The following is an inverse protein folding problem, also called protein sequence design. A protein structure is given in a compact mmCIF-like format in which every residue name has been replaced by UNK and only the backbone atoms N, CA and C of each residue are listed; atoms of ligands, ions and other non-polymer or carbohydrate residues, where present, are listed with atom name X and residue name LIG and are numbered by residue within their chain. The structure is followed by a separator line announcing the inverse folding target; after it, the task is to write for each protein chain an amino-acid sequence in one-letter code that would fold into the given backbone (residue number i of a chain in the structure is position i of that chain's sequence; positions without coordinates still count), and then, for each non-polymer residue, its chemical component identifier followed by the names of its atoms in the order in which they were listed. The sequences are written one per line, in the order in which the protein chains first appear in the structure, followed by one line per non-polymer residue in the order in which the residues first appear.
data_IF_246564044739
#
_entry.id   IF_246564044739
#
_cell.length_a   1.000
_cell.length_b   1.000
_cell.length_c   1.000
_cell.angle_alpha   90.00
_cell.angle_beta   90.00
_cell.angle_gamma   90.00
#
_symmetry.space_group_name_H-M   'P 1'
#
loop_
_entity.id
_entity.type
_entity.pdbx_description
1 polymer ?
#
# COMPACT_ATOMS: atom_id res chain seq x y z
N UNK A 1 14.54 -9.49 2.84
CA UNK A 1 14.67 -8.70 1.91
C UNK A 1 16.06 -7.74 1.87
N UNK A 2 16.59 -6.78 2.66
CA UNK A 2 17.76 -6.19 2.87
C UNK A 2 18.81 -6.27 1.83
N UNK A 3 19.70 -7.61 1.92
CA UNK A 3 20.77 -7.81 0.63
C UNK A 3 20.04 -7.37 -0.93
N UNK A 4 18.89 -7.63 -1.33
CA UNK A 4 18.41 -7.06 -2.42
C UNK A 4 18.14 -5.52 -2.75
N UNK A 5 17.71 -4.73 -1.47
CA UNK A 5 17.85 -3.93 -1.50
C UNK A 5 17.88 -2.98 -2.89
N UNK A 6 19.33 -2.83 -2.95
CA UNK A 6 20.49 -2.22 -4.31
C UNK A 6 19.74 -2.79 -5.56
N UNK A 7 19.26 -4.07 -5.87
CA UNK A 7 18.75 -4.07 -7.22
C UNK A 7 17.54 -4.16 -7.65
N UNK A 8 16.57 -4.07 -6.23
CA UNK A 8 15.24 -3.46 -6.32
C UNK A 8 14.86 -1.61 -6.70
N UNK A 9 16.09 -1.25 -6.03
CA UNK A 9 16.14 0.23 -6.39
C UNK A 9 16.68 0.79 -7.76
N UNK A 10 17.25 -0.56 -8.42
CA UNK A 10 17.57 -0.05 -9.51
C UNK A 10 16.73 -0.38 -10.77
N UNK A 11 15.69 -1.56 -10.40
CA UNK A 11 14.95 -1.80 -11.65
C UNK A 11 13.44 -1.07 -11.03
N UNK A 12 13.42 -0.32 -10.16
CA UNK A 12 12.53 0.65 -9.77
C UNK A 12 12.87 2.04 -10.82
N UNK A 13 14.34 2.33 -11.09
CA UNK A 13 14.96 3.41 -11.58
C UNK A 13 14.29 2.99 -13.12
N UNK A 14 14.52 1.74 -13.45
CA UNK A 14 14.32 1.09 -14.96
C UNK A 14 13.22 1.47 -15.08
N UNK A 15 11.87 0.62 -14.16
CA UNK A 15 10.38 0.92 -13.89
C UNK A 15 10.26 2.46 -14.60
N UNK A 16 10.77 3.75 -13.60
CA UNK A 16 10.42 5.12 -13.89
C UNK A 16 11.33 4.94 -15.48
N UNK A 17 12.18 4.48 -16.04
CA UNK A 17 12.51 5.02 -17.35
C UNK A 17 12.14 4.01 -18.12
N UNK A 18 10.82 3.25 -17.94
CA UNK A 18 10.10 3.05 -19.08
C UNK A 18 10.79 1.26 -19.22
N UNK A 19 12.34 0.92 -18.91
CA UNK A 19 12.74 -0.41 -19.34
C UNK A 19 12.26 -1.52 -18.30
N UNK A 20 10.76 -1.49 -19.01
CA UNK A 20 9.99 -2.93 -18.18
C UNK A 20 10.90 -4.25 -18.13
N UNK A 21 11.18 -4.80 -19.03
CA UNK A 21 11.84 -5.87 -19.27
C UNK A 21 12.90 -6.67 -18.30
N UNK A 22 13.69 -4.98 -18.13
CA UNK A 22 14.61 -5.38 -17.06
C UNK A 22 14.29 -5.31 -15.26
N UNK A 23 12.93 -4.46 -15.50
CA UNK A 23 13.10 -4.43 -14.13
C UNK A 23 11.77 -6.23 -13.70
N UNK A 24 10.69 -5.88 -14.90
CA UNK A 24 10.28 -7.62 -14.61
C UNK A 24 11.23 -8.68 -14.51
N UNK A 25 12.41 -8.83 -14.98
CA UNK A 25 13.27 -9.48 -14.83
C UNK A 25 14.15 -9.31 -13.82
N UNK A 26 14.17 -8.81 -13.49
CA UNK A 26 15.21 -8.43 -11.95
C UNK A 26 14.57 -8.63 -11.19
N UNK A 27 13.12 -8.13 -10.46
CA UNK A 27 12.05 -8.48 -9.52
C UNK A 27 11.94 -10.04 -9.43
N UNK A 28 11.97 -10.73 -10.51
CA UNK A 28 11.42 -12.17 -10.81
C UNK A 28 12.61 -12.53 -9.83
N UNK A 29 14.07 -12.46 -10.22
CA UNK A 29 14.85 -13.14 -9.42
C UNK A 29 15.16 -12.50 -7.98
N UNK A 30 14.62 -11.35 -7.74
CA UNK A 30 14.80 -10.98 -6.67
C UNK A 30 13.87 -11.70 -5.53
N UNK A 31 12.81 -12.10 -6.07
CA UNK A 31 11.35 -12.94 -5.45
C UNK A 31 12.00 -14.33 -5.01
N UNK A 32 12.11 -15.18 -6.01
CA UNK A 32 12.87 -16.30 -6.10
C UNK A 32 13.75 -16.22 -4.97
N UNK A 33 14.86 -15.41 -5.09
CA UNK A 33 15.89 -15.82 -4.05
C UNK A 33 15.04 -15.17 -2.66
N UNK A 34 14.58 -14.39 -2.25
CA UNK A 34 13.65 -14.20 -1.23
C UNK A 34 13.42 -15.47 -0.44
N UNK A 35 12.53 -15.76 -1.22
CA UNK A 35 11.92 -16.79 -0.78
C UNK A 35 12.90 -18.30 -0.40
N UNK A 36 13.75 -18.60 -1.38
CA UNK A 36 14.93 -19.31 -0.70
C UNK A 36 15.92 -18.84 0.20
N UNK A 37 15.90 -17.76 0.70
CA UNK A 37 16.77 -17.50 1.91
C UNK A 37 15.44 -17.74 3.14
N UNK A 38 14.17 -17.59 2.88
CA UNK A 38 13.28 -17.64 3.94
C UNK A 38 12.91 -18.64 4.31
N UNK A 39 12.90 -20.01 3.74
CA UNK A 39 12.88 -21.18 4.12
C UNK A 39 14.01 -22.28 4.09
N UNK A 40 15.22 -22.13 4.59
CA UNK A 40 16.44 -22.47 4.96
C UNK A 40 16.19 -24.34 4.57
N UNK A 41 15.38 -24.80 5.09
CA UNK A 41 15.26 -26.15 5.27
C UNK A 41 15.23 -27.05 3.94
N UNK A 42 14.11 -25.80 3.28
CA UNK A 42 14.12 -26.63 1.44
C UNK A 42 14.94 -26.06 0.27
N UNK A 43 15.16 -24.95 0.56
CA UNK A 43 16.22 -23.65 0.04
C UNK A 43 15.18 -23.85 -1.49
N UNK A 44 14.30 -24.26 -1.61
CA UNK A 44 13.81 -23.79 -3.16
C UNK A 44 13.21 -22.13 -3.25
N UNK A 45 13.15 -21.77 -4.63
CA UNK A 45 12.23 -20.94 -4.79
C UNK A 45 10.83 -20.66 -4.93
N UNK A 46 10.43 -19.52 -4.85
CA UNK A 46 9.63 -19.07 -5.44
C UNK A 46 8.46 -19.73 -6.13
N UNK A 47 8.82 -20.29 -7.45
CA UNK A 47 8.64 -21.09 -8.61
C UNK A 47 8.78 -22.31 -8.57
N UNK A 48 9.45 -23.09 -7.71
CA UNK A 48 9.61 -24.34 -7.26
C UNK A 48 8.21 -24.46 -6.06
N UNK A 49 7.36 -23.87 -5.59
CA UNK A 49 6.40 -23.94 -4.27
C UNK A 49 5.15 -24.40 -5.07
N UNK A 50 4.44 -25.38 -4.40
CA UNK A 50 2.87 -25.47 -4.52
C UNK A 50 2.04 -24.49 -4.27
N UNK A 51 0.81 -24.01 -4.97
CA UNK A 51 -0.21 -23.10 -4.37
C UNK A 51 -0.30 -23.20 -3.66
N UNK A 52 -0.63 -24.16 -2.79
CA UNK A 52 -0.92 -24.30 -1.05
C UNK A 52 0.26 -23.50 -0.14
N UNK A 53 1.19 -23.88 -0.44
CA UNK A 53 2.25 -23.28 0.20
C UNK A 53 2.01 -21.45 0.33
N UNK A 54 1.34 -21.15 -0.49
CA UNK A 54 1.36 -19.74 -0.45
C UNK A 54 -0.11 -19.17 0.51
N UNK A 55 -1.04 -19.50 0.59
CA UNK A 55 -1.81 -19.67 1.76
C UNK A 55 -1.04 -18.26 2.59
N UNK A 56 -1.64 -17.15 3.01
CA UNK A 56 -1.33 -16.53 4.22
C UNK A 56 -2.71 -16.28 4.45
N UNK A 57 -2.90 -16.55 5.97
CA UNK A 57 -4.17 -16.57 6.78
C UNK A 57 -4.37 -15.35 7.65
N UNK A 58 -3.17 -14.37 7.34
CA UNK A 58 -3.76 -12.97 8.07
C UNK A 58 -2.65 -12.27 7.23
N UNK A 59 -2.89 -11.28 5.96
CA UNK A 59 -2.53 -10.61 5.15
C UNK A 59 -3.38 -9.83 4.49
N UNK A 60 -3.03 -8.60 4.01
CA UNK A 60 -3.61 -7.42 3.57
C UNK A 60 -3.39 -7.63 2.09
N UNK A 61 -2.70 -8.51 1.70
CA UNK A 61 -2.97 -9.09 0.11
C UNK A 61 -3.11 -10.57 -0.05
N UNK A 62 -4.14 -11.08 1.17
CA UNK A 62 -3.81 -12.52 1.44
C UNK A 62 -5.86 -13.06 1.93
N UNK A 63 -6.75 -12.51 0.69
CA UNK A 63 -7.71 -13.09 0.28
C UNK A 63 -7.22 -14.52 0.62
N UNK A 64 -7.17 -15.55 1.11
CA UNK A 64 -6.81 -16.79 0.59
C UNK A 64 -6.97 -17.58 -0.46
N UNK A 65 -7.74 -17.03 -1.23
CA UNK A 65 -7.43 -17.03 -2.52
C UNK A 65 -6.16 -16.77 -3.87
N UNK A 66 -6.15 -15.46 -3.41
CA UNK A 66 -5.48 -14.64 -4.35
C UNK A 66 -4.12 -14.48 -4.55
N UNK A 67 -3.60 -14.85 -3.67
CA UNK A 67 -2.03 -15.36 -3.70
C UNK A 67 -1.91 -16.67 -4.60
N UNK A 68 -2.78 -17.76 -4.06
CA UNK A 68 -2.41 -19.02 -4.36
C UNK A 68 -3.03 -19.29 -5.85
N UNK A 69 -4.24 -18.31 -6.47
CA UNK A 69 -4.18 -18.20 -7.89
C UNK A 69 -3.53 -17.57 -8.78
N UNK A 70 -2.89 -16.63 -8.09
CA UNK A 70 -1.81 -15.46 -9.10
C UNK A 70 -1.12 -16.56 -9.07
N UNK A 71 -0.32 -17.31 -8.33
CA UNK A 71 0.79 -18.23 -7.94
C UNK A 71 0.93 -18.88 -8.68
N UNK A 72 -0.49 -19.63 -9.96
CA UNK A 72 -0.75 -20.60 -10.99
C UNK A 72 -0.23 -20.15 -12.38
N UNK A 73 -0.74 -18.84 -12.52
CA UNK A 73 0.11 -18.27 -13.56
C UNK A 73 1.71 -18.12 -13.40
N UNK A 74 2.22 -17.92 -12.39
CA UNK A 74 3.82 -18.32 -12.22
C UNK A 74 4.73 -19.40 -12.38
N UNK A 75 3.84 -20.27 -12.05
CA UNK A 75 4.30 -21.71 -12.26
C UNK A 75 4.13 -22.34 -13.53
N UNK A 76 3.00 -21.79 -14.70
CA UNK A 76 2.69 -22.21 -15.99
C UNK A 76 3.91 -23.00 -16.64
N UNK A 77 3.91 -23.55 -17.09
CA UNK A 77 5.24 -23.65 -18.68
C UNK A 77 4.60 -23.75 -20.20
N UNK A 78 5.36 -22.99 -20.77
CA UNK A 78 5.66 -22.77 -21.89
C UNK A 78 6.50 -23.85 -23.00
N UNK A 79 6.36 -24.15 -23.75
CA UNK A 79 7.03 -25.12 -24.85
C UNK A 79 7.38 -25.14 -26.35
N UNK A 80 6.74 -23.47 -26.31
CA UNK A 80 6.66 -22.56 -27.89
C UNK A 80 7.07 -21.45 -27.86
N UNK A 81 8.10 -20.79 -28.31
CA UNK A 81 7.98 -19.55 -28.44
C UNK A 81 6.57 -19.07 -28.87
N UNK A 82 6.38 -17.81 -28.08
CA UNK A 82 4.86 -17.31 -28.45
C UNK A 82 5.08 -15.59 -28.19
N UNK A 83 5.14 -15.24 -29.79
CA UNK A 83 5.05 -13.45 -29.76
C UNK A 83 3.85 -12.76 -29.70
N UNK A 84 2.95 -13.34 -28.71
CA UNK A 84 1.55 -12.45 -28.42
C UNK A 84 2.13 -11.67 -27.10
N UNK A 85 1.39 -10.33 -26.91
CA UNK A 85 1.89 -9.91 -25.82
C UNK A 85 1.45 -10.53 -24.79
N UNK A 86 2.16 -10.32 -23.77
CA UNK A 86 2.01 -11.40 -22.34
C UNK A 86 1.49 -9.97 -21.18
N UNK A 87 0.46 -10.52 -20.24
CA UNK A 87 -0.12 -9.41 -19.54
C UNK A 87 -0.23 -10.05 -18.39
N UNK A 88 0.45 -11.29 -18.00
CA UNK A 88 0.30 -11.93 -17.18
C UNK A 88 1.87 -12.40 -16.68
N UNK A 89 1.93 -12.31 -15.52
CA UNK A 89 3.30 -13.03 -14.51
C UNK A 89 3.78 -14.78 -14.88
N UNK A 90 3.70 -14.81 -15.98
CA UNK A 90 3.96 -15.98 -16.60
C UNK A 90 5.66 -16.30 -16.69
N UNK A 91 6.18 -16.75 -15.45
CA UNK A 91 7.64 -16.14 -15.11
C UNK A 91 8.79 -17.50 -15.62
N UNK A 92 7.66 -18.40 -15.76
CA UNK A 92 8.74 -19.71 -15.89
C UNK A 92 8.87 -19.56 -18.11
N UNK A 93 7.54 -19.36 -18.48
CA UNK A 93 7.97 -18.61 -19.84
C UNK A 93 8.88 -17.46 -19.78
N UNK A 94 8.91 -16.31 -19.88
CA UNK A 94 9.46 -15.19 -19.77
C UNK A 94 11.09 -15.59 -19.34
N UNK A 95 11.88 -16.37 -17.96
CA UNK A 95 13.04 -16.44 -17.96
C UNK A 95 13.45 -17.74 -18.55
N UNK A 96 12.38 -18.67 -19.70
CA UNK A 96 13.15 -19.48 -20.93
C UNK A 96 13.24 -18.64 -21.95
N UNK A 97 12.53 -17.36 -21.88
CA UNK A 97 12.70 -16.64 -23.14
C UNK A 97 11.96 -17.24 -24.58
N UNK A 98 10.46 -18.10 -23.89
CA UNK A 98 9.51 -18.73 -24.70
C UNK A 98 8.80 -17.32 -25.00
N UNK A 99 8.07 -16.65 -24.00
CA UNK A 99 7.68 -15.37 -23.93
C UNK A 99 8.19 -14.09 -24.24
N UNK A 100 8.74 -13.71 -25.67
CA UNK A 100 9.15 -12.45 -25.81
C UNK A 100 8.69 -11.36 -25.85
N UNK A 101 7.15 -11.07 -25.79
CA UNK A 101 6.64 -9.45 -26.27
C UNK A 101 6.22 -9.20 -24.49
N UNK A 102 6.43 -9.07 -23.47
CA UNK A 102 6.38 -8.96 -21.82
C UNK A 102 7.14 -7.99 -21.72
N UNK A 103 7.82 -7.21 -22.43
CA UNK A 103 8.21 -6.05 -22.15
C UNK A 103 7.23 -4.70 -22.49
N UNK A 104 6.10 -4.83 -21.03
CA UNK A 104 5.07 -3.41 -20.97
C UNK A 104 5.20 -3.58 -19.61
N UNK A 105 4.67 -1.83 -19.41
CA UNK A 105 3.94 -1.53 -17.72
C UNK A 105 3.21 -2.65 -17.35
N UNK A 106 2.37 -3.29 -17.76
CA UNK A 106 1.54 -4.49 -17.16
C UNK A 106 2.31 -5.19 -16.24
N UNK A 107 3.25 -5.87 -17.23
CA UNK A 107 3.69 -7.18 -16.63
C UNK A 107 4.62 -6.27 -15.21
N UNK A 108 5.90 -5.25 -16.18
CA UNK A 108 6.17 -4.94 -14.92
C UNK A 108 5.62 -4.53 -13.58
N UNK A 109 4.54 -3.98 -13.75
CA UNK A 109 3.64 -3.63 -12.45
C UNK A 109 3.15 -4.89 -11.04
N UNK A 110 2.64 -5.64 -12.18
CA UNK A 110 2.29 -7.30 -11.67
C UNK A 110 3.30 -7.55 -11.10
N UNK A 111 4.52 -7.78 -11.55
CA UNK A 111 6.07 -8.04 -10.61
C UNK A 111 6.07 -7.10 -9.74
N UNK A 112 5.88 -6.22 -9.43
CA UNK A 112 5.87 -4.96 -8.18
C UNK A 112 5.12 -5.64 -7.14
N UNK A 113 3.77 -5.54 -7.70
CA UNK A 113 2.40 -5.77 -6.77
C UNK A 113 2.81 -7.76 -6.34
N UNK A 114 3.24 -8.72 -7.09
CA UNK A 114 3.77 -9.64 -6.37
C UNK A 114 4.73 -9.75 -5.80
N UNK A 115 6.13 -8.80 -5.46
CA UNK A 115 7.16 -8.91 -5.11
C UNK A 115 6.13 -8.30 -3.22
N UNK A 116 5.25 -7.47 -3.56
CA UNK A 116 4.69 -6.71 -2.16
C UNK A 116 4.01 -7.92 -1.49
N UNK A 117 3.03 -8.53 -2.03
CA UNK A 117 2.58 -9.49 -1.54
C UNK A 117 3.23 -10.73 -0.89
N UNK A 118 4.50 -11.44 -2.08
CA UNK A 118 5.54 -12.24 -1.45
C UNK A 118 5.99 -11.60 -0.09
N UNK A 119 6.29 -10.42 -0.02
CA UNK A 119 6.94 -9.83 1.05
C UNK A 119 6.18 -10.21 2.31
N UNK A 120 4.49 -9.65 2.37
CA UNK A 120 3.79 -9.57 2.83
C UNK A 120 3.29 -11.12 3.68
N UNK A 121 3.24 -12.20 3.14
CA UNK A 121 2.95 -13.26 3.09
C UNK A 121 4.53 -13.97 4.01
N UNK A 122 5.41 -13.09 3.69
CA UNK A 122 6.62 -13.98 4.53
C UNK A 122 6.62 -13.16 5.79
N UNK A 123 6.47 -12.09 6.18
CA UNK A 123 6.33 -11.74 7.34
C UNK A 123 4.82 -11.99 8.09
N UNK A 124 3.92 -12.19 7.69
CA UNK A 124 2.87 -13.34 8.41
C UNK A 124 2.98 -14.50 8.85
N UNK A 125 4.14 -15.30 8.27
CA UNK A 125 4.95 -16.83 8.33
C UNK A 125 6.06 -16.19 9.07
N UNK A 126 6.24 -15.06 9.76
CA UNK A 126 7.45 -14.84 10.87
C UNK A 126 6.75 -14.37 12.11
N UNK A 127 5.47 -13.87 11.67
CA UNK A 127 4.28 -13.59 12.91
C UNK A 127 4.10 -14.99 13.45
N UNK A 128 3.42 -15.65 12.39
CA UNK A 128 2.49 -16.76 13.13
C UNK A 128 3.87 -17.89 13.53
N UNK A 129 4.95 -17.97 13.25
CA UNK A 129 6.28 -18.54 14.37
C UNK A 129 6.78 -18.24 15.24
N UNK A 130 6.21 -16.56 15.55
CA UNK A 130 6.31 -15.72 17.01
C UNK A 130 4.89 -15.90 17.58
N UNK A 131 3.99 -15.91 17.06
CA UNK A 131 3.16 -15.86 18.08
C UNK A 131 2.32 -17.23 17.50
N UNK A 132 1.97 -18.45 18.99
CA UNK A 132 0.49 -19.07 19.29
C UNK A 132 0.07 -18.01 20.35
N UNK A 133 -0.61 -16.99 19.54
CA UNK A 133 -1.69 -16.09 20.38
C UNK A 133 -2.62 -17.10 21.37
N UNK A 134 -2.17 -16.32 22.88
CA UNK A 134 -3.13 -17.53 23.27
C UNK A 134 -4.70 -17.47 23.42
N UNK A 135 -5.28 -18.58 22.71
CA UNK A 135 -6.80 -18.80 22.67
C UNK A 135 -7.47 -17.63 23.65
N UNK A 136 -7.95 -16.54 22.95
CA UNK A 136 -8.53 -15.27 23.87
C UNK A 136 -9.50 -15.60 24.87
N UNK A 137 -9.10 -15.65 25.67
CA UNK A 137 -10.33 -16.51 27.08
C UNK A 137 -11.88 -16.34 26.56
N UNK A 138 -12.58 -16.55 26.84
CA UNK A 138 -13.74 -16.83 26.06
C UNK A 138 -14.89 -15.43 26.34
N UNK A 139 -14.05 -14.81 27.52
CA UNK A 139 -14.66 -13.27 27.55
C UNK A 139 -14.25 -12.07 26.99
N UNK A 140 -13.05 -12.37 26.15
CA UNK A 140 -12.28 -11.47 25.47
C UNK A 140 -12.70 -11.71 23.86
N UNK A 141 -13.10 -12.93 23.95
CA UNK A 141 -14.20 -13.52 22.79
C UNK A 141 -15.16 -13.09 22.66
N UNK A 142 -16.10 -12.98 23.75
CA UNK A 142 -16.99 -12.44 23.56
C UNK A 142 -17.50 -11.06 23.16
N UNK A 143 -16.53 -10.17 23.94
CA UNK A 143 -16.62 -8.74 24.03
C UNK A 143 -15.82 -8.19 22.63
N UNK A 144 -15.23 -9.23 22.04
CA UNK A 144 -14.53 -8.61 20.20
C UNK A 144 -16.06 -9.07 19.88
N UNK A 145 -16.18 -9.83 19.40
CA UNK A 145 -18.21 -10.29 18.58
C UNK A 145 -18.73 -9.50 19.36
N UNK A 146 -19.07 -8.76 20.53
CA UNK A 146 -19.91 -7.59 20.44
C UNK A 146 -19.21 -6.33 19.73
N UNK A 147 -17.87 -6.59 19.66
CA UNK A 147 -17.75 -5.07 19.62
C UNK A 147 -17.80 -5.14 17.34
N UNK A 148 -17.55 -6.60 16.97
CA UNK A 148 -17.74 -7.04 15.74
C UNK A 148 -18.68 -6.14 14.99
N UNK A 149 -20.06 -7.11 15.67
CA UNK A 149 -21.29 -6.77 15.99
C UNK A 149 -22.00 -5.58 15.42
N UNK A 150 -21.51 -4.51 16.91
CA UNK A 150 -21.74 -2.85 17.21
C UNK A 150 -21.32 -2.25 15.96
N UNK A 151 -20.19 -2.86 15.34
CA UNK A 151 -18.90 -1.96 14.34
C UNK A 151 -20.10 -2.14 12.59
N UNK A 152 -20.73 -3.58 12.87
CA UNK A 152 -21.10 -4.28 11.28
C UNK A 152 -22.33 -3.53 11.17
N UNK A 153 -23.12 -3.39 12.12
CA UNK A 153 -24.23 -2.58 12.46
C UNK A 153 -24.07 -1.19 12.03
N UNK A 154 -23.12 -0.61 12.80
CA UNK A 154 -22.70 1.34 12.37
C UNK A 154 -22.29 1.20 11.01
N UNK A 155 -21.56 0.30 10.59
CA UNK A 155 -21.49 0.16 8.73
C UNK A 155 -22.80 0.08 7.92
N UNK A 156 -23.62 -0.68 8.35
CA UNK A 156 -24.90 -1.17 7.80
C UNK A 156 -25.72 0.59 7.83
N UNK A 157 -25.80 1.07 8.72
CA UNK A 157 -26.67 1.93 9.04
C UNK A 157 -26.01 3.10 8.53
N UNK A 158 -24.90 3.13 8.37
CA UNK A 158 -23.69 4.24 7.39
C UNK A 158 -24.53 5.06 6.33
N UNK A 159 -24.17 5.92 6.31
CA UNK A 159 -24.80 6.69 4.50
C UNK A 159 -23.60 8.04 4.52
N UNK A 160 -23.32 7.81 3.22
CA UNK A 160 -22.31 9.07 2.87
C UNK A 160 -23.24 10.35 2.92
N UNK A 161 -22.91 11.32 3.56
CA UNK A 161 -23.07 12.48 3.54
C UNK A 161 -22.01 13.72 3.26
N UNK A 162 -22.57 14.61 2.90
CA UNK A 162 -21.83 16.11 2.24
C UNK A 162 -22.47 16.93 3.24
N UNK A 163 -21.26 18.07 3.54
CA UNK A 163 -21.53 19.43 3.61
C UNK A 163 -20.64 20.47 3.56
N UNK A 164 -21.25 21.83 3.20
CA UNK A 164 -20.91 22.61 2.40
C UNK A 164 -21.21 23.60 3.47
N UNK A 165 -20.38 24.06 4.17
CA UNK A 165 -20.35 25.28 5.11
C UNK A 165 -20.42 26.83 4.70
N UNK A 166 -21.19 27.80 5.13
CA UNK A 166 -20.94 28.99 4.84
C UNK A 166 -19.30 29.38 4.94
N UNK A 167 -19.05 30.43 4.42
CA UNK A 167 -17.96 31.23 4.51
C UNK A 167 -17.75 31.89 6.12
N UNK A 168 -16.82 30.90 6.64
CA UNK A 168 -16.68 31.27 8.11
C UNK A 168 -17.01 30.38 8.79
N UNK A 169 -18.02 29.61 8.64
CA UNK A 169 -18.73 28.60 9.63
C UNK A 169 -18.38 28.57 10.73
N UNK A 170 -18.30 28.62 11.95
CA UNK A 170 -18.15 28.60 13.16
C UNK A 170 -17.56 26.84 13.64
N UNK A 171 -18.87 26.12 12.91
CA UNK A 171 -19.14 24.54 13.28
C UNK A 171 -18.74 24.15 12.35
N UNK A 172 -17.74 23.05 11.91
CA UNK A 172 -17.80 21.97 10.86
C UNK A 172 -17.96 20.71 11.71
N UNK A 173 -17.94 20.01 10.72
CA UNK A 173 -18.07 18.62 10.66
C UNK A 173 -16.37 18.22 11.13
N UNK A 174 -16.48 17.11 11.73
CA UNK A 174 -14.71 17.04 12.54
C UNK A 174 -13.15 17.64 11.65
N UNK A 175 -14.02 16.30 10.28
CA UNK A 175 -12.91 16.34 9.73
C UNK A 175 -12.30 17.83 8.75
N UNK A 176 -13.50 18.26 8.93
CA UNK A 176 -13.39 20.23 8.67
C UNK A 176 -12.94 20.92 9.49
N UNK A 177 -12.93 20.54 10.90
CA UNK A 177 -12.25 21.24 12.32
C UNK A 177 -10.46 20.63 11.71
N UNK A 178 -10.52 19.37 11.73
CA UNK A 178 -9.36 19.02 11.36
C UNK A 178 -7.83 19.48 10.36
N UNK A 179 -9.40 20.14 8.90
CA UNK A 179 -8.47 20.61 7.50
C UNK A 179 -8.32 22.03 8.20
N UNK A 180 -9.61 22.60 8.93
CA UNK A 180 -8.93 24.21 9.08
C UNK A 180 -7.80 24.31 10.16
N UNK A 181 -7.54 23.29 11.01
CA UNK A 181 -6.50 23.25 12.11
C UNK A 181 -5.62 23.29 11.06
N UNK A 182 -5.41 22.33 10.12
CA UNK A 182 -4.10 22.33 9.46
C UNK A 182 -3.39 23.55 8.61
N UNK A 183 -4.84 24.17 7.95
CA UNK A 183 -4.55 25.03 7.08
C UNK A 183 -4.24 26.55 8.18
N UNK A 184 -4.73 26.63 9.29
CA UNK A 184 -4.24 27.67 10.09
C UNK A 184 -2.80 27.35 10.43
N UNK A 185 -2.30 26.41 10.86
CA UNK A 185 -0.83 26.19 10.80
C UNK A 185 -0.26 26.60 9.48
N UNK A 186 -0.39 25.83 8.53
CA UNK A 186 -0.06 26.55 7.06
C UNK A 186 0.19 27.68 6.97
N UNK A 187 -0.90 28.70 7.25
CA UNK A 187 -0.88 30.06 7.28
C UNK A 187 0.01 30.54 8.05
N UNK A 188 0.69 30.03 9.23
CA UNK A 188 1.04 30.62 10.22
C UNK A 188 2.55 29.73 10.39
N UNK A 189 2.67 28.97 9.04
CA UNK A 189 4.43 28.04 9.05
C UNK A 189 4.43 27.35 10.20
N UNK A 190 3.71 26.83 10.93
CA UNK A 190 4.29 26.03 11.87
C UNK A 190 3.82 24.51 11.69
N UNK A 191 5.13 24.24 10.97
CA UNK A 191 5.77 23.21 9.94
C UNK A 191 5.23 21.43 11.01
N UNK A 192 5.82 21.61 12.04
CA UNK A 192 5.79 20.64 13.12
C UNK A 192 3.96 20.49 13.88
N UNK A 193 3.25 21.08 13.42
CA UNK A 193 1.80 21.07 13.57
C UNK A 193 1.21 20.53 11.82
N UNK A 194 1.77 21.16 10.82
CA UNK A 194 0.81 20.49 9.90
C UNK A 194 1.40 18.89 9.43
N UNK A 195 2.68 18.78 9.54
CA UNK A 195 3.20 17.29 9.66
C UNK A 195 2.63 16.57 10.38
N UNK A 196 1.76 16.46 11.76
CA UNK A 196 1.01 16.16 12.62
C UNK A 196 0.17 15.08 11.90
N UNK A 197 -0.67 15.76 10.29
CA UNK A 197 -1.74 15.58 9.78
C UNK A 197 -1.24 14.33 8.81
N UNK A 198 -0.22 14.03 8.46
CA UNK A 198 0.36 13.42 7.34
C UNK A 198 0.35 11.80 7.84
N UNK A 199 -0.35 10.66 6.92
CA UNK A 199 -0.74 9.76 7.23
C UNK A 199 1.20 8.71 6.89
N UNK A 200 1.02 8.16 8.28
CA UNK A 200 2.28 7.26 8.45
C UNK A 200 1.64 6.05 8.26
N UNK A 201 2.38 5.34 6.90
CA UNK A 201 2.10 3.57 7.02
C UNK A 201 3.44 2.83 7.25
N UNK A 202 2.96 1.90 8.14
CA UNK A 202 4.25 1.10 8.67
C UNK A 202 4.42 1.59 10.23
N UNK A 203 5.62 0.80 10.46
CA UNK A 203 6.45 0.65 11.74
C UNK A 203 7.94 0.70 11.50
N UNK A 204 8.91 1.48 12.02
CA UNK A 204 8.47 2.65 13.19
C UNK A 204 8.13 3.83 12.58
N UNK A 205 7.10 4.47 13.23
CA UNK A 205 6.85 5.99 13.36
C UNK A 205 7.66 6.75 13.00
N UNK A 206 7.47 7.73 12.04
CA UNK A 206 8.86 8.46 11.98
C UNK A 206 8.90 9.81 13.34
N UNK A 207 10.41 9.58 13.63
CA UNK A 207 10.16 11.17 14.86
C UNK A 207 9.67 11.72 14.36
N UNK A 208 8.65 12.40 15.08
CA UNK A 208 8.31 14.48 14.58
C UNK A 208 8.67 15.25 13.86
N UNK A 209 10.02 15.54 14.15
CA UNK A 209 10.76 16.29 13.46
C UNK A 209 11.12 15.79 11.92
N UNK A 210 10.97 14.53 11.69
CA UNK A 210 11.02 14.17 10.13
C UNK A 210 9.96 14.88 9.38
N UNK A 211 8.36 14.44 9.93
CA UNK A 211 7.43 15.04 9.18
C UNK A 211 7.38 16.74 9.19
N UNK A 212 7.89 17.00 10.33
CA UNK A 212 8.10 18.79 10.48
C UNK A 212 9.06 19.31 9.41
N UNK A 213 10.14 18.12 8.88
CA UNK A 213 10.50 18.50 7.56
C UNK A 213 10.30 18.24 6.54
N UNK A 214 9.56 17.23 6.49
CA UNK A 214 8.83 16.89 5.00
C UNK A 214 7.57 18.07 5.13
N UNK A 215 7.07 18.47 5.58
CA UNK A 215 6.32 19.60 5.83
C UNK A 215 6.48 20.73 5.41
N UNK A 216 7.74 21.24 6.12
CA UNK A 216 8.76 22.36 5.55
C UNK A 216 8.96 22.44 3.66
N UNK A 217 9.72 21.04 3.45
CA UNK A 217 9.65 20.96 1.59
C UNK A 217 8.81 20.99 0.85
N UNK A 218 7.28 20.44 1.66
CA UNK A 218 6.64 20.51 0.19
C UNK A 218 5.75 22.14 0.61
N UNK A 219 5.84 22.61 1.44
CA UNK A 219 4.88 23.81 1.39
C UNK A 219 5.21 24.94 1.46
N UNK A 220 6.94 25.11 2.17
CA UNK A 220 7.58 26.59 2.27
C UNK A 220 7.35 27.50 1.20
N UNK A 221 7.61 26.73 -0.03
CA UNK A 221 7.91 27.66 -1.15
C UNK A 221 6.05 28.18 -1.78
N UNK A 222 5.76 27.67 -0.92
CA UNK A 222 3.51 28.07 -0.86
C UNK A 222 3.30 28.70 -0.15
N UNK A 223 3.35 30.47 -0.34
CA UNK A 223 2.97 30.96 1.23
C UNK A 223 1.42 31.02 1.21
N UNK A 224 0.58 30.36 1.55
CA UNK A 224 -1.15 30.38 1.81
C UNK A 224 -1.41 31.63 2.61
N UNK A 225 -2.06 32.72 1.90
CA UNK A 225 -2.53 33.75 2.36
C UNK A 225 -3.65 33.85 2.61
N UNK A 226 -4.76 33.71 1.98
CA UNK A 226 -6.07 32.94 2.50
C UNK A 226 -6.57 31.55 1.95
N UNK A 227 -7.68 31.13 2.69
CA UNK A 227 -8.32 29.88 2.01
C UNK A 227 -9.55 29.77 2.54
N UNK A 228 -10.41 29.08 1.79
CA UNK A 228 -12.15 28.77 2.43
C UNK A 228 -12.44 27.07 2.09
N UNK A 229 -12.57 26.69 2.89
CA UNK A 229 -13.23 25.51 2.86
C UNK A 229 -14.34 25.40 1.93
N UNK A 230 -14.39 24.83 1.12
CA UNK A 230 -15.97 24.42 0.10
C UNK A 230 -17.05 23.48 0.23
N UNK A 231 -16.32 22.77 0.95
CA UNK A 231 -16.82 21.47 1.06
C UNK A 231 -16.30 20.11 1.93
N UNK A 232 -17.17 19.50 2.33
CA UNK A 232 -16.76 17.84 3.72
C UNK A 232 -17.63 17.20 2.97
N UNK A 233 -16.84 15.96 2.32
CA UNK A 233 -17.87 14.75 1.91
C UNK A 233 -17.60 13.55 2.43
N UNK A 234 -18.18 12.40 3.53
CA UNK A 234 -18.17 11.55 3.81
C UNK A 234 -18.19 10.75 2.86
N UNK A 235 -17.68 10.01 2.10
CA UNK A 235 -17.38 9.24 0.75
C UNK A 235 -17.89 7.36 1.27
N UNK A 236 -17.21 7.37 2.43
CA UNK A 236 -16.80 5.69 3.15
C UNK A 236 -16.99 6.24 4.62
N UNK A 237 -17.19 5.13 5.49
CA UNK A 237 -17.39 5.16 7.02
C UNK A 237 -15.92 5.79 7.48
N UNK A 238 -14.75 5.23 6.54
CA UNK A 238 -13.39 5.74 7.54
C UNK A 238 -12.58 6.62 6.56
N UNK A 239 -13.27 7.36 5.26
CA UNK A 239 -12.46 8.06 4.40
C UNK A 239 -13.80 9.36 3.85
N UNK A 240 -13.22 10.38 4.02
CA UNK A 240 -13.83 11.87 3.73
C UNK A 240 -13.05 12.64 3.23
N UNK A 241 -13.66 13.40 2.47
CA UNK A 241 -12.47 14.36 1.76
C UNK A 241 -12.65 16.01 1.84
N UNK A 242 -11.86 16.58 2.04
CA UNK A 242 -12.55 18.24 2.10
C UNK A 242 -11.35 18.72 1.16
N UNK A 243 -12.96 19.60 0.32
CA UNK A 243 -12.86 20.37 -1.09
C UNK A 243 -12.19 21.69 -0.16
N UNK A 244 -11.05 22.47 -0.19
CA UNK A 244 -10.93 23.65 -0.10
C UNK A 244 -10.15 24.48 -1.45
N UNK A 245 -10.48 25.92 -1.51
CA UNK A 245 -10.01 26.74 -2.29
C UNK A 245 -8.95 27.46 -1.62
N UNK A 246 -7.75 27.63 -2.15
CA UNK A 246 -6.33 27.88 -1.68
C UNK A 246 -5.98 29.55 -2.09
N UNK A 247 -5.44 30.43 -1.21
CA UNK A 247 -4.70 31.62 -2.12
C UNK A 247 -3.36 31.28 -1.88
N UNK A 248 -2.66 31.19 -2.59
CA UNK A 248 -1.13 31.36 -2.48
C UNK A 248 -0.44 31.83 -3.17
N UNK A 249 0.80 32.11 -3.10
CA UNK A 249 1.47 32.90 -3.59
C UNK A 249 1.43 34.34 -4.40
N UNK A 250 -0.22 35.13 -3.71
CA UNK A 250 -0.68 35.96 -4.32
C UNK A 250 -1.54 35.51 -5.49
N UNK A 251 -1.20 34.48 -5.87
CA UNK A 251 -2.67 33.76 -7.05
C UNK A 251 -3.25 32.68 -6.36
N UNK A 252 -4.79 32.55 -6.80
CA UNK A 252 -5.83 32.07 -6.29
C UNK A 252 -5.68 30.37 -7.32
#
# INVERSE_FOLDING_TARGET
MRPRLRLLQKALTDYEGGHYYSTALVVFSMMDGFVKDLDRATRQGLHTRPAEDMVAWDSVAGHHLGLSHAHQSFLKGFYKTDETRVTELFRNGIMHGTLVNFDNDVVATKAWNRLFAVADWADSRERRAKSVDPTPPPRVSLRQWKDVQARESRIEEWEPYEHEPEPNAEELPEVGQTSRYFLKNWEKQRWGLVGKHFMELGSPQSAGGKLAVLAKELYEELELSAWTILRVRHVAAAVAHTDVELFVNGAM
#
